data_IF_139946262032
#
_entry.id   IF_139946262032
#
_cell.length_a   1.000
_cell.length_b   1.000
_cell.length_c   1.000
_cell.angle_alpha   90.00
_cell.angle_beta   90.00
_cell.angle_gamma   90.00
#
_symmetry.space_group_name_H-M   'P 1'
#
loop_
_entity.id
_entity.type
_entity.pdbx_description
1 polymer ?
#
# COMPACT_ATOMS: atom_id res chain seq x y z
N UNK A 1 -46.96 29.97 -8.14
CA UNK A 1 -47.27 29.20 -7.23
C UNK A 1 -47.62 29.93 -5.68
N UNK A 2 -48.21 29.34 -4.68
CA UNK A 2 -48.56 29.52 -3.53
C UNK A 2 -47.37 29.88 -2.26
N UNK A 3 -47.86 30.86 -1.69
CA UNK A 3 -46.51 31.46 -0.43
C UNK A 3 -45.41 30.04 0.26
N UNK A 4 -47.10 28.96 0.49
CA UNK A 4 -45.77 27.96 1.42
C UNK A 4 -45.27 27.27 0.30
N UNK A 5 -45.69 26.95 -0.98
CA UNK A 5 -44.94 25.88 -2.17
C UNK A 5 -43.71 26.77 -1.79
N UNK A 6 -43.31 28.29 -1.82
CA UNK A 6 -42.12 28.80 -2.01
C UNK A 6 -41.19 28.98 -0.91
N UNK A 7 -41.84 28.78 0.13
CA UNK A 7 -40.57 28.73 1.59
C UNK A 7 -40.22 27.15 1.07
N UNK A 8 -40.80 26.37 0.95
CA UNK A 8 -40.70 25.04 0.94
C UNK A 8 -39.40 24.86 -0.48
N UNK A 9 -39.16 25.47 -1.54
CA UNK A 9 -38.44 25.44 -2.55
C UNK A 9 -37.24 26.47 -2.29
N UNK A 10 -36.72 27.07 -1.46
CA UNK A 10 -36.28 28.23 -0.84
C UNK A 10 -34.69 26.99 -0.67
N UNK A 11 -34.26 26.05 -0.46
CA UNK A 11 -33.45 25.28 0.00
C UNK A 11 -32.96 25.03 -1.62
N UNK A 12 -33.27 24.30 -2.63
CA UNK A 12 -33.25 23.88 -3.78
C UNK A 12 -33.17 25.24 -4.78
N UNK A 13 -33.63 26.38 -4.48
CA UNK A 13 -33.55 27.55 -4.52
C UNK A 13 -31.86 27.92 -5.00
N UNK A 14 -31.33 27.76 -3.46
CA UNK A 14 -29.82 27.90 -3.01
C UNK A 14 -29.14 27.12 -4.12
N UNK A 15 -29.48 25.87 -3.79
CA UNK A 15 -28.43 24.48 -4.49
C UNK A 15 -28.69 24.39 -5.62
N UNK A 16 -29.14 25.70 -6.56
CA UNK A 16 -29.33 25.82 -8.08
C UNK A 16 -30.14 24.20 -8.21
N UNK A 17 -30.95 23.66 -7.72
CA UNK A 17 -31.60 22.47 -8.31
C UNK A 17 -33.09 22.44 -8.95
N UNK A 18 -34.07 24.04 -8.83
CA UNK A 18 -34.88 24.15 -9.22
C UNK A 18 -34.63 24.38 -11.08
N UNK A 19 -35.76 23.76 -11.77
CA UNK A 19 -36.40 23.75 -12.97
C UNK A 19 -36.44 25.76 -13.57
N UNK A 20 -35.72 26.00 -14.42
CA UNK A 20 -36.12 27.52 -14.83
C UNK A 20 -37.18 27.89 -15.04
N UNK A 21 -38.43 26.99 -15.11
CA UNK A 21 -39.43 27.93 -15.01
C UNK A 21 -39.98 28.33 -13.79
N UNK A 22 -39.49 27.26 -12.41
CA UNK A 22 -39.65 27.26 -11.06
C UNK A 22 -39.06 28.17 -10.56
N UNK A 23 -37.49 28.69 -11.09
CA UNK A 23 -36.85 29.62 -10.57
C UNK A 23 -37.48 30.70 -10.47
N UNK A 24 -37.77 31.09 -11.87
CA UNK A 24 -38.63 32.20 -12.16
C UNK A 24 -39.72 32.98 -11.29
N UNK A 25 -40.65 32.33 -11.16
CA UNK A 25 -41.80 31.99 -9.78
C UNK A 25 -41.13 32.29 -8.42
N UNK A 26 -40.10 31.68 -8.18
CA UNK A 26 -39.56 31.92 -6.79
C UNK A 26 -38.96 33.40 -7.26
N UNK A 27 -38.35 33.91 -7.67
CA UNK A 27 -37.44 35.23 -8.32
C UNK A 27 -38.54 36.24 -8.23
N UNK A 28 -39.84 36.21 -8.86
CA UNK A 28 -40.55 36.84 -9.16
C UNK A 28 -41.78 37.50 -7.06
N UNK A 29 -41.32 36.09 -6.54
CA UNK A 29 -42.24 36.15 -5.72
C UNK A 29 -40.71 36.85 -4.50
N UNK A 30 -40.16 36.73 -4.75
CA UNK A 30 -39.19 37.45 -3.61
C UNK A 30 -39.30 39.04 -3.74
N UNK A 31 -39.82 39.47 -4.94
CA UNK A 31 -39.58 41.13 -5.18
C UNK A 31 -40.94 41.58 -4.12
N UNK A 32 -41.58 40.37 -3.73
CA UNK A 32 -43.36 41.30 -3.80
C UNK A 32 -43.20 40.69 -2.13
N UNK A 33 -42.59 39.81 -1.41
CA UNK A 33 -43.30 39.34 -0.31
C UNK A 33 -41.51 39.72 0.70
N UNK A 34 -41.65 40.24 1.80
CA UNK A 34 -40.77 40.54 2.44
C UNK A 34 -40.17 39.26 3.11
N UNK A 35 -41.27 38.71 3.67
CA UNK A 35 -40.90 36.91 4.90
C UNK A 35 -40.08 36.48 4.28
N UNK A 36 -40.75 36.07 2.90
CA UNK A 36 -39.82 34.66 2.13
C UNK A 36 -38.18 35.43 1.63
N UNK A 37 -38.37 37.04 1.58
CA UNK A 37 -36.82 37.41 1.48
C UNK A 37 -36.01 37.58 2.39
N UNK A 38 -36.62 37.60 3.43
CA UNK A 38 -35.73 37.46 4.98
C UNK A 38 -35.44 36.23 5.38
N UNK A 39 -35.97 35.00 4.96
CA UNK A 39 -36.13 33.39 4.76
C UNK A 39 -34.76 33.17 4.14
N UNK A 40 -34.96 33.81 3.35
CA UNK A 40 -33.43 33.69 2.39
C UNK A 40 -32.27 34.28 2.57
N UNK A 41 -32.07 35.28 3.66
CA UNK A 41 -30.83 36.35 3.61
C UNK A 41 -30.55 35.17 5.08
N UNK A 42 -31.92 34.87 5.98
CA UNK A 42 -31.26 33.43 6.89
C UNK A 42 -30.60 31.94 6.61
N UNK A 43 -30.96 31.67 5.33
CA UNK A 43 -30.39 30.55 4.89
C UNK A 43 -28.84 31.14 4.36
N UNK A 44 -29.04 32.23 3.54
CA UNK A 44 -27.71 32.41 3.00
C UNK A 44 -27.17 32.42 3.90
N UNK A 45 -27.12 33.43 4.97
CA UNK A 45 -26.19 33.65 6.48
C UNK A 45 -25.82 32.60 7.06
N UNK A 46 -26.72 31.60 6.83
CA UNK A 46 -26.52 29.95 8.00
C UNK A 46 -25.71 29.25 6.66
N UNK A 47 -25.48 29.67 5.70
CA UNK A 47 -24.55 28.74 4.67
C UNK A 47 -23.19 29.20 4.28
N UNK A 48 -23.00 30.70 4.41
CA UNK A 48 -22.06 31.68 4.61
C UNK A 48 -21.30 30.91 5.59
N UNK A 49 -21.92 30.83 7.20
CA UNK A 49 -20.96 30.44 8.52
C UNK A 49 -20.79 28.91 8.34
N UNK A 50 -21.72 27.98 7.99
CA UNK A 50 -21.36 26.90 7.74
C UNK A 50 -19.74 26.32 6.45
N UNK A 51 -19.67 27.34 5.21
CA UNK A 51 -18.66 26.78 4.94
C UNK A 51 -17.11 27.70 5.33
N UNK A 52 -17.57 28.69 6.44
CA UNK A 52 -16.06 28.84 7.34
C UNK A 52 -15.77 28.16 8.05
N UNK A 53 -16.46 26.72 8.29
CA UNK A 53 -16.40 25.31 9.12
C UNK A 53 -15.81 24.42 8.08
N UNK A 54 -16.19 23.95 7.38
CA UNK A 54 -16.41 23.45 6.36
C UNK A 54 -14.79 23.71 5.54
N UNK A 55 -13.98 23.12 6.29
CA UNK A 55 -12.52 23.14 5.19
C UNK A 55 -12.64 22.65 4.09
N UNK A 56 -11.95 23.10 3.00
CA UNK A 56 -11.98 21.93 1.50
C UNK A 56 -11.52 20.97 2.08
N UNK A 57 -11.44 19.81 2.45
CA UNK A 57 -10.74 18.58 2.40
C UNK A 57 -10.28 18.03 1.23
N UNK A 58 -8.77 18.08 1.38
CA UNK A 58 -7.92 18.31 -0.40
C UNK A 58 -8.53 16.79 -0.86
N UNK A 59 -8.69 16.72 -2.24
CA UNK A 59 -9.39 15.90 -2.66
C UNK A 59 -8.57 14.64 -2.52
N UNK A 60 -9.17 13.42 -1.74
CA UNK A 60 -9.05 12.25 -2.03
C UNK A 60 -7.78 11.45 -2.74
N UNK A 61 -8.10 12.03 -4.10
CA UNK A 61 -7.06 11.56 -4.90
C UNK A 61 -5.62 12.21 -4.39
N UNK A 62 -4.87 13.46 -4.19
CA UNK A 62 -3.68 14.31 -3.89
C UNK A 62 -3.44 13.45 -2.37
N UNK A 63 -4.21 12.78 -1.74
CA UNK A 63 -4.01 12.68 -0.19
C UNK A 63 -2.88 10.94 -0.83
N UNK A 64 -3.50 10.36 -1.33
CA UNK A 64 -3.48 9.28 -1.96
C UNK A 64 -2.06 9.57 -2.90
N UNK A 65 -2.01 10.35 -3.49
CA UNK A 65 -0.94 10.62 -4.39
C UNK A 65 0.13 11.37 -3.35
N UNK A 66 0.47 11.51 -2.63
CA UNK A 66 1.25 12.12 -1.56
C UNK A 66 1.59 11.30 -0.80
N UNK A 67 0.98 9.95 -0.29
CA UNK A 67 1.34 8.52 0.32
C UNK A 67 2.10 7.49 -0.86
N UNK A 68 1.42 7.35 -2.05
CA UNK A 68 2.44 7.27 -2.79
C UNK A 68 3.93 7.70 -3.18
N UNK A 69 4.09 9.49 -2.86
CA UNK A 69 5.19 9.66 -3.40
C UNK A 69 6.27 9.22 -2.09
N UNK A 70 5.56 9.86 -0.96
CA UNK A 70 6.37 9.08 0.39
C UNK A 70 6.94 7.68 0.53
N UNK A 71 6.08 6.64 0.08
CA UNK A 71 6.47 5.43 0.25
C UNK A 71 7.36 5.08 -1.28
N UNK A 72 7.13 5.85 -2.09
CA UNK A 72 7.91 5.40 -3.16
C UNK A 72 9.86 5.92 -2.63
N UNK A 73 9.59 7.19 -2.33
CA UNK A 73 11.05 7.81 -1.91
C UNK A 73 11.75 6.76 -1.05
N UNK A 74 11.00 6.41 0.63
CA UNK A 74 11.87 5.73 1.27
C UNK A 74 12.17 4.36 0.19
N UNK A 75 11.72 3.67 -0.53
CA UNK A 75 12.01 2.56 -1.45
C UNK A 75 12.88 2.79 -2.35
N UNK A 76 13.33 3.74 -3.32
CA UNK A 76 14.45 4.54 -4.30
C UNK A 76 15.58 4.05 -3.69
N UNK A 77 16.10 3.60 -2.60
CA UNK A 77 17.35 3.46 -2.26
C UNK A 77 17.64 1.91 -2.62
N UNK A 78 16.62 1.30 -2.03
CA UNK A 78 16.28 -0.82 -2.20
C UNK A 78 16.55 -0.46 -4.18
N UNK A 79 15.89 -0.23 -4.48
CA UNK A 79 15.42 0.21 -6.33
C UNK A 79 16.87 0.60 -6.46
N UNK A 80 17.57 1.66 -6.63
CA UNK A 80 19.34 1.72 -6.78
C UNK A 80 19.72 0.70 -6.64
N UNK A 81 19.77 -0.01 -5.54
CA UNK A 81 21.31 -1.40 -5.09
C UNK A 81 20.42 -2.43 -5.36
N UNK A 82 18.82 -2.70 -6.06
CA UNK A 82 18.24 -3.99 -6.62
C UNK A 82 18.37 -5.00 -5.72
N UNK A 83 17.91 -4.56 -4.27
CA UNK A 83 17.41 -5.44 -3.41
C UNK A 83 15.63 -5.42 -3.24
N UNK A 84 15.27 -4.31 -3.93
CA UNK A 84 13.44 -4.75 -4.15
C UNK A 84 12.85 -6.03 -4.95
N UNK A 85 12.21 -6.81 -4.34
CA UNK A 85 11.16 -7.72 -4.93
C UNK A 85 10.83 -7.28 -6.88
N UNK A 86 10.48 -7.93 -7.34
CA UNK A 86 10.74 -7.65 -8.94
C UNK A 86 9.44 -7.46 -9.53
N UNK A 87 8.30 -7.51 -8.18
CA UNK A 87 6.66 -6.54 -8.16
C UNK A 87 6.84 -5.29 -8.08
N UNK A 88 7.11 -4.99 -6.71
CA UNK A 88 7.37 -3.70 -6.06
C UNK A 88 8.41 -2.94 -6.93
N UNK A 89 9.70 -3.90 -7.74
CA UNK A 89 10.73 -2.86 -8.60
C UNK A 89 10.03 -2.69 -10.08
N UNK A 90 9.05 -3.32 -10.36
CA UNK A 90 7.76 -2.87 -11.73
C UNK A 90 6.72 -2.42 -11.42
N UNK A 91 6.42 -1.73 -9.67
CA UNK A 91 5.49 -0.41 -9.75
C UNK A 91 6.54 0.39 -9.74
N UNK A 92 7.30 0.73 -9.14
CA UNK A 92 8.19 1.47 -8.99
C UNK A 92 9.17 1.92 -10.15
N UNK A 93 9.30 1.59 -11.38
CA UNK A 93 9.67 1.79 -12.58
C UNK A 93 8.54 2.54 -13.15
N UNK A 94 7.29 1.71 -13.26
CA UNK A 94 5.99 2.19 -13.37
C UNK A 94 5.60 3.77 -13.32
N UNK A 95 5.75 4.27 -11.93
CA UNK A 95 5.57 5.52 -11.71
C UNK A 95 6.58 6.55 -11.62
N UNK A 96 8.28 6.20 -12.07
CA UNK A 96 8.92 6.78 -12.02
C UNK A 96 8.90 7.25 -13.56
N UNK A 97 8.26 6.58 -14.33
CA UNK A 97 8.11 6.96 -15.80
C UNK A 97 7.12 8.47 -16.23
N UNK A 98 6.12 8.26 -14.91
CA UNK A 98 4.61 9.16 -15.24
C UNK A 98 4.75 10.62 -13.83
N UNK A 99 6.00 10.05 -13.30
CA UNK A 99 6.10 11.17 -11.79
C UNK A 99 7.18 12.02 -12.25
N UNK A 100 7.74 12.93 -12.53
CA UNK A 100 8.83 13.76 -12.67
C UNK A 100 9.56 14.45 -11.01
N UNK A 101 8.90 14.56 -10.35
CA UNK A 101 9.65 14.84 -9.16
C UNK A 101 10.00 13.46 -8.92
N UNK A 102 9.65 12.37 -8.68
CA UNK A 102 10.43 10.77 -7.80
C UNK A 102 11.39 10.15 -9.10
N UNK A 103 11.04 10.66 -10.27
CA UNK A 103 12.23 10.46 -11.08
C UNK A 103 13.94 11.57 -11.13
N UNK A 104 13.43 12.93 -10.78
CA UNK A 104 14.39 13.72 -10.39
C UNK A 104 15.06 13.52 -8.98
N UNK A 105 14.63 13.37 -8.29
CA UNK A 105 14.88 12.34 -7.11
C UNK A 105 15.96 11.01 -7.04
N UNK A 106 15.66 10.01 -8.00
CA UNK A 106 16.20 8.84 -8.38
C UNK A 106 17.53 9.70 -8.64
N UNK A 107 17.62 10.99 -9.59
CA UNK A 107 18.38 10.98 -10.78
C UNK A 107 19.75 11.81 -9.47
N UNK A 108 19.01 12.78 -8.65
CA UNK A 108 19.70 13.07 -7.64
C UNK A 108 20.49 12.29 -6.77
N UNK A 109 19.79 10.77 -5.83
CA UNK A 109 20.34 9.90 -5.63
C UNK A 109 21.54 9.60 -6.66
N UNK A 110 21.72 8.81 -7.72
CA UNK A 110 22.30 8.67 -8.88
C UNK A 110 23.62 9.43 -8.67
N UNK A 111 23.72 10.71 -8.96
CA UNK A 111 24.18 11.76 -8.82
C UNK A 111 25.42 11.67 -7.50
N UNK A 112 24.66 11.41 -6.58
CA UNK A 112 25.52 11.51 -5.02
C UNK A 112 26.08 9.74 -5.30
N UNK A 113 25.47 9.15 -5.26
CA UNK A 113 26.38 7.82 -5.89
C UNK A 113 27.96 8.09 -6.59
N UNK A 114 27.64 8.55 -7.67
CA UNK A 114 29.09 8.65 -8.54
C UNK A 114 29.88 9.67 -7.74
N UNK A 115 29.56 10.47 -7.25
CA UNK A 115 30.19 11.65 -6.29
C UNK A 115 31.09 11.05 -5.44
N UNK A 116 30.62 9.84 -4.52
CA UNK A 116 30.78 9.05 -3.39
C UNK A 116 31.81 7.80 -4.29
N UNK A 117 31.82 7.56 -5.23
CA UNK A 117 32.57 6.54 -5.85
C UNK A 117 33.89 7.55 -6.13
N UNK A 118 33.96 8.70 -6.21
CA UNK A 118 34.88 9.72 -6.69
C UNK A 118 35.76 10.38 -5.58
N UNK A 119 35.36 9.36 -3.91
CA UNK A 119 36.20 9.82 -2.87
C UNK A 119 36.57 8.38 -2.46
N UNK A 120 36.41 7.26 -3.28
CA UNK A 120 37.17 5.97 -3.36
C UNK A 120 38.51 6.06 -2.84
N UNK A 121 39.26 6.16 -2.20
CA UNK A 121 40.75 6.05 -1.37
C UNK A 121 41.17 4.31 -1.85
N UNK A 122 42.16 4.56 -2.73
CA UNK A 122 43.02 3.50 -3.28
C UNK A 122 43.19 2.35 -1.71
N UNK A 123 42.78 1.07 -2.05
CA UNK A 123 43.20 0.31 -0.72
C UNK A 123 44.86 0.18 -0.95
N UNK A 124 45.49 0.12 0.38
CA UNK A 124 46.90 -0.06 0.98
C UNK A 124 47.36 -1.18 0.61
N UNK A 125 48.42 -1.22 -0.08
CA UNK A 125 48.76 -2.72 -0.55
C UNK A 125 49.29 -3.41 -0.32
N UNK A 126 49.64 -3.40 1.16
CA UNK A 126 49.46 -4.60 2.51
C UNK A 126 47.96 -4.97 2.87
N UNK A 127 47.28 -4.56 2.32
CA UNK A 127 45.40 -5.20 2.63
C UNK A 127 45.60 -5.91 1.74
N UNK A 128 45.94 -5.43 0.18
CA UNK A 128 45.54 -5.73 -1.04
C UNK A 128 46.46 -7.58 -1.09
N UNK A 129 47.90 -7.33 -0.39
CA UNK A 129 48.65 -8.68 -0.09
C UNK A 129 48.31 -9.29 0.35
N UNK A 130 48.18 -8.95 1.58
CA UNK A 130 47.28 -9.72 2.45
C UNK A 130 45.88 -10.85 2.60
N UNK A 131 44.99 -9.95 1.64
CA UNK A 131 43.75 -10.49 1.35
C UNK A 131 44.13 -11.50 0.05
N UNK A 132 45.13 -11.06 -0.91
CA UNK A 132 45.76 -12.29 -2.12
C UNK A 132 46.71 -13.25 -1.54
N UNK A 133 47.38 -13.49 -0.47
CA UNK A 133 48.02 -14.51 0.38
C UNK A 133 46.65 -15.46 1.26
N UNK A 134 45.68 -14.56 1.77
CA UNK A 134 44.82 -16.08 2.41
C UNK A 134 43.74 -16.44 1.31
N UNK A 135 43.53 -15.75 0.08
CA UNK A 135 42.87 -15.90 -1.13
C UNK A 135 44.07 -17.88 -1.25
N UNK A 136 44.84 -17.09 -1.64
CA UNK A 136 45.97 -18.71 -2.15
C UNK A 136 46.48 -19.77 -1.21
N UNK A 137 46.18 -19.46 0.25
CA UNK A 137 46.14 -20.16 1.22
C UNK A 137 45.01 -20.91 1.74
N UNK A 138 43.60 -20.35 1.04
CA UNK A 138 43.00 -21.47 0.65
C UNK A 138 42.59 -22.33 -0.14
N UNK A 139 42.35 -21.88 -1.44
CA UNK A 139 43.00 -22.13 -2.80
C UNK A 139 43.90 -23.49 -2.62
N UNK A 140 45.03 -23.57 -1.98
CA UNK A 140 46.01 -24.84 -1.76
C UNK A 140 45.09 -25.72 -1.21
N UNK A 141 44.79 -24.92 0.00
CA UNK A 141 43.81 -25.99 1.05
C UNK A 141 42.91 -26.96 0.21
N UNK A 142 42.20 -26.17 -0.99
CA UNK A 142 41.21 -27.18 -1.69
C UNK A 142 41.81 -27.97 -2.52
N UNK A 143 43.09 -28.82 -2.72
CA UNK A 143 43.75 -29.89 -3.37
C UNK A 143 42.90 -30.78 -3.01
N UNK A 144 42.62 -31.54 -3.12
CA UNK A 144 42.48 -33.57 -2.43
C UNK A 144 42.90 -33.69 -4.14
N UNK A 145 44.05 -34.61 -4.04
CA UNK A 145 45.02 -35.21 -4.83
C UNK A 145 43.99 -36.16 -5.72
N UNK A 146 43.44 -35.82 -6.33
CA UNK A 146 42.86 -36.61 -7.48
C UNK A 146 43.85 -37.57 -8.36
N UNK A 147 44.53 -38.42 -7.79
CA UNK A 147 44.68 -39.62 -8.26
C UNK A 147 43.82 -40.18 -8.95
N UNK A 148 44.38 -40.40 -10.19
CA UNK A 148 43.85 -41.67 -11.47
C UNK A 148 43.50 -42.28 -11.28
N UNK A 149 42.43 -43.46 -10.09
CA UNK A 149 41.98 -44.26 -9.82
C UNK A 149 40.41 -44.09 -9.95
N UNK A 150 40.18 -44.55 -11.19
CA UNK A 150 38.11 -45.15 -10.68
C UNK A 150 37.69 -45.71 -9.98
N UNK A 151 37.10 -45.43 -8.65
CA UNK A 151 36.43 -46.03 -8.12
C UNK A 151 35.12 -46.75 -8.90
N UNK A 152 34.94 -47.69 -8.61
CA UNK A 152 33.37 -48.69 -9.25
C UNK A 152 32.53 -48.03 -8.65
N UNK A 153 31.86 -46.91 -9.66
CA UNK A 153 30.00 -46.11 -8.91
C UNK A 153 29.28 -47.59 -9.34
N UNK A 154 29.65 -48.34 -10.59
CA UNK A 154 28.26 -49.41 -10.62
C UNK A 154 28.11 -50.37 -9.15
N UNK A 155 28.82 -50.12 -8.21
CA UNK A 155 28.13 -50.93 -6.87
C UNK A 155 27.34 -50.46 -6.14
N UNK A 156 27.33 -48.92 -6.21
CA UNK A 156 26.48 -48.49 -4.73
C UNK A 156 25.05 -48.48 -5.54
N UNK A 157 24.76 -48.42 -6.67
CA UNK A 157 23.25 -47.94 -7.20
C UNK A 157 22.88 -49.38 -6.53
N UNK A 158 23.38 -50.74 -6.80
CA UNK A 158 22.54 -51.74 -6.42
C UNK A 158 22.22 -52.03 -4.87
N UNK A 159 23.03 -51.86 -4.31
CA UNK A 159 22.93 -51.65 -2.70
C UNK A 159 21.65 -50.96 -2.43
N UNK A 160 21.65 -49.94 -2.72
CA UNK A 160 20.56 -48.88 -2.22
C UNK A 160 18.62 -49.40 -2.87
N UNK A 161 18.90 -50.29 -3.61
CA UNK A 161 17.47 -51.03 -4.18
C UNK A 161 17.57 -52.20 -3.06
N UNK A 162 18.69 -52.97 -2.20
CA UNK A 162 18.50 -53.57 -1.26
C UNK A 162 18.01 -52.73 -0.04
N UNK A 163 18.11 -51.88 0.43
CA UNK A 163 17.96 -51.08 1.37
C UNK A 163 16.28 -50.62 1.52
N UNK A 164 15.94 -50.33 0.62
CA UNK A 164 14.25 -49.69 0.39
C UNK A 164 13.56 -50.58 0.88
N UNK A 165 13.51 -51.78 0.88
CA UNK A 165 12.97 -52.74 0.84
C UNK A 165 12.35 -53.55 2.11
N UNK A 166 12.74 -53.11 3.24
CA UNK A 166 12.96 -53.56 4.63
C UNK A 166 12.18 -52.92 5.56
N UNK A 167 10.72 -53.17 5.86
CA UNK A 167 9.59 -52.37 6.11
C UNK A 167 9.82 -51.46 7.68
N UNK A 168 11.07 -51.37 8.18
CA UNK A 168 10.99 -50.90 9.46
C UNK A 168 11.43 -50.20 9.97
N UNK A 169 11.82 -49.31 9.02
CA UNK A 169 12.74 -47.69 9.38
C UNK A 169 12.04 -46.34 8.60
N UNK A 170 11.05 -46.73 7.87
CA UNK A 170 10.28 -45.92 7.34
C UNK A 170 9.32 -44.98 8.14
N UNK A 171 8.71 -45.06 9.26
CA UNK A 171 8.21 -44.60 10.41
C UNK A 171 8.68 -43.50 11.32
N UNK A 172 10.05 -43.43 11.25
CA UNK A 172 10.53 -42.15 12.32
C UNK A 172 11.33 -41.33 11.27
N UNK A 173 11.38 -41.23 9.87
CA UNK A 173 11.67 -40.15 9.39
C UNK A 173 11.00 -39.63 9.37
N UNK A 174 10.06 -40.03 8.97
CA UNK A 174 8.77 -39.45 8.50
C UNK A 174 8.22 -38.64 9.49
N UNK A 175 7.86 -38.99 10.79
CA UNK A 175 7.77 -38.77 11.99
C UNK A 175 8.73 -37.20 12.49
N UNK A 176 9.71 -37.40 12.22
CA UNK A 176 10.20 -36.42 11.94
C UNK A 176 10.66 -35.26 11.16
N UNK A 177 10.13 -35.60 10.51
CA UNK A 177 10.04 -34.33 9.11
C UNK A 177 8.63 -33.92 9.54
N UNK A 178 8.15 -34.30 9.55
CA UNK A 178 6.52 -33.86 10.07
C UNK A 178 6.23 -33.24 11.81
N UNK A 179 7.26 -33.45 12.45
CA UNK A 179 7.21 -32.64 13.45
C UNK A 179 8.05 -31.33 13.37
N UNK A 180 9.23 -31.19 12.20
CA UNK A 180 9.90 -30.29 11.97
C UNK A 180 8.95 -28.94 11.19
N UNK A 181 8.31 -29.50 10.61
CA UNK A 181 7.26 -28.50 9.80
C UNK A 181 6.27 -27.74 10.67
N UNK A 182 5.46 -28.83 11.29
CA UNK A 182 4.76 -28.34 12.52
C UNK A 182 5.31 -27.26 13.72
N UNK A 183 6.69 -27.67 13.56
CA UNK A 183 7.78 -26.71 14.66
C UNK A 183 7.64 -25.37 13.94
N UNK A 184 8.19 -25.58 12.93
CA UNK A 184 8.29 -24.34 11.90
C UNK A 184 6.82 -23.61 11.88
N UNK A 185 5.90 -24.07 11.41
CA UNK A 185 4.35 -23.35 11.48
C UNK A 185 4.12 -22.85 12.47
N UNK A 186 4.31 -23.39 13.18
CA UNK A 186 4.26 -23.01 15.35
C UNK A 186 4.94 -21.92 15.86
N UNK A 187 6.42 -21.95 15.17
CA UNK A 187 7.40 -20.97 15.78
C UNK A 187 7.94 -19.47 14.57
N UNK A 188 7.44 -19.62 13.61
CA UNK A 188 7.00 -18.83 12.79
C UNK A 188 5.71 -18.53 12.22
N UNK A 189 4.88 -17.79 13.10
CA UNK A 189 4.04 -17.07 12.88
C UNK A 189 4.17 -15.83 11.70
N UNK A 190 2.89 -16.04 11.02
CA UNK A 190 3.34 -15.65 9.04
C UNK A 190 3.01 -14.25 10.62
N UNK A 191 4.06 -13.01 10.32
CA UNK A 191 4.07 -11.99 10.82
C UNK A 191 3.07 -11.13 9.89
N UNK A 192 1.92 -10.45 10.53
CA UNK A 192 1.14 -9.87 9.44
C UNK A 192 1.26 -8.28 9.53
N UNK A 193 2.17 -7.96 8.12
CA UNK A 193 2.52 -6.59 7.84
C UNK A 193 1.35 -6.25 7.13
N UNK A 194 0.33 -7.10 7.08
CA UNK A 194 -1.29 -6.74 6.71
C UNK A 194 -1.71 -5.72 8.03
N UNK A 195 -1.27 -6.16 9.17
CA UNK A 195 -1.85 -5.79 10.12
C UNK A 195 -1.95 -4.19 10.73
N UNK A 196 -0.76 -3.86 10.13
CA UNK A 196 -0.21 -2.26 10.32
C UNK A 196 -0.86 -1.24 9.42
N UNK A 197 -1.11 -1.81 7.62
CA UNK A 197 -2.18 -1.17 7.48
C UNK A 197 -3.47 -0.98 7.46
N UNK A 198 -4.47 -2.52 7.84
CA UNK A 198 -5.43 -2.61 8.80
C UNK A 198 -6.07 -1.51 9.60
N UNK A 199 -4.81 -1.70 10.71
CA UNK A 199 -5.40 -0.74 12.08
C UNK A 199 -4.82 1.09 11.36
N UNK A 200 -4.35 0.98 10.25
CA UNK A 200 -3.88 2.85 10.17
C UNK A 200 -5.43 2.99 9.48
N UNK A 201 -6.11 2.04 8.30
CA UNK A 201 -7.64 2.32 7.98
C UNK A 201 -8.52 2.38 8.35
N UNK A 202 -8.87 1.54 9.41
CA UNK A 202 -9.37 1.03 10.73
C UNK A 202 -9.47 2.38 12.02
N UNK A 203 -8.27 2.76 11.94
CA UNK A 203 -7.74 3.73 12.87
C UNK A 203 -8.54 5.44 12.50
N UNK A 204 -8.36 5.42 11.18
CA UNK A 204 -9.26 6.14 10.45
C UNK A 204 -10.31 6.45 10.26
N UNK A 205 -11.15 5.51 10.22
CA UNK A 205 -12.73 5.65 10.58
C UNK A 205 -12.79 5.35 11.91
N UNK A 206 -12.61 5.16 12.77
CA UNK A 206 -12.61 5.29 14.47
C UNK A 206 -12.49 6.31 15.03
N UNK A 207 -11.27 7.25 14.82
CA UNK A 207 -11.31 8.69 15.25
C UNK A 207 -12.57 9.75 14.38
N UNK A 208 -12.68 9.06 13.43
CA UNK A 208 -13.86 10.29 12.92
C UNK A 208 -14.93 9.84 13.45
N UNK A 209 -15.06 8.78 14.43
CA UNK A 209 -16.64 8.37 14.77
C UNK A 209 -16.52 8.65 16.35
N UNK A 210 -15.88 8.63 17.29
CA UNK A 210 -14.91 9.56 18.48
C UNK A 210 -15.82 11.25 19.09
N UNK A 211 -14.87 11.87 17.96
CA UNK A 211 -15.19 13.01 18.18
C UNK A 211 -16.91 13.53 17.75
N UNK A 212 -17.73 13.03 17.52
CA UNK A 212 -18.85 13.28 17.60
C UNK A 212 -19.75 13.25 19.05
N UNK A 213 -19.91 15.28 19.74
CA UNK A 213 -20.45 15.02 21.02
C UNK A 213 -22.05 13.94 20.89
N UNK A 214 -22.87 13.33 21.78
CA UNK A 214 -23.42 12.42 21.92
C UNK A 214 -24.82 12.73 22.24
N UNK A 215 -25.47 13.78 21.13
CA UNK A 215 -26.46 14.18 20.85
C UNK A 215 -27.48 13.99 20.14
N UNK A 216 -27.66 13.17 19.32
CA UNK A 216 -28.95 12.53 18.65
C UNK A 216 -30.03 11.40 19.76
N UNK A 217 -31.25 11.87 19.98
CA UNK A 217 -32.18 11.49 20.80
C UNK A 217 -33.00 10.26 20.08
N UNK A 218 -32.81 9.46 20.24
CA UNK A 218 -34.36 8.36 19.64
C UNK A 218 -34.57 8.06 17.93
N UNK A 219 -34.32 6.81 17.58
CA UNK A 219 -34.94 5.96 17.24
C UNK A 219 -33.87 4.78 16.71
N UNK A 220 -34.45 3.36 17.48
CA UNK A 220 -33.77 2.12 16.63
C UNK A 220 -34.45 1.61 15.52
N UNK A 221 -33.00 1.43 14.58
CA UNK A 221 -32.88 0.45 13.40
C UNK A 221 -32.60 -0.55 13.99
N UNK A 222 -32.99 -1.76 13.49
CA UNK A 222 -32.26 -3.21 13.92
C UNK A 222 -31.16 -3.45 12.99
N UNK A 223 -30.20 -5.14 13.41
CA UNK A 223 -29.30 -4.91 12.87
C UNK A 223 -29.62 -6.49 11.98
N UNK A 224 -29.55 -6.06 10.67
CA UNK A 224 -29.52 -7.34 9.76
C UNK A 224 -28.68 -7.09 8.59
N UNK A 225 -27.70 -8.23 7.86
CA UNK A 225 -26.91 -9.17 8.30
C UNK A 225 -25.60 -8.94 7.42
N UNK A 226 -24.47 -9.59 7.71
CA UNK A 226 -23.07 -9.45 7.15
C UNK A 226 -22.98 -10.16 5.90
N UNK A 227 -22.93 -9.39 4.76
CA UNK A 227 -22.44 -10.31 3.48
C UNK A 227 -20.93 -10.59 3.02
N UNK A 228 -20.72 -11.71 2.78
CA UNK A 228 -19.78 -12.28 2.44
C UNK A 228 -19.49 -11.86 1.28
N UNK A 229 -18.51 -11.18 0.85
CA UNK A 229 -17.98 -10.67 -0.36
C UNK A 229 -16.55 -10.82 -0.36
N UNK A 230 -15.96 -11.65 -0.87
CA UNK A 230 -14.39 -12.03 -0.74
C UNK A 230 -13.77 -11.98 -2.37
N UNK A 231 -12.60 -11.26 -1.88
CA UNK A 231 -11.57 -11.31 -2.90
C UNK A 231 -10.93 -10.44 -3.97
N UNK A 232 -11.71 -8.99 -3.46
CA UNK A 232 -11.92 -7.70 -5.37
C UNK A 232 -11.27 -7.02 -4.42
N UNK A 233 -10.35 -6.92 -3.16
CA UNK A 233 -9.77 -5.64 -2.76
C UNK A 233 -8.55 -5.70 -3.57
N UNK A 234 -7.48 -6.54 -4.34
CA UNK A 234 -6.75 -6.14 -4.89
C UNK A 234 -6.72 -5.30 -6.29
N UNK A 235 -7.78 -6.16 -7.01
CA UNK A 235 -8.85 -5.02 -8.12
C UNK A 235 -8.36 -3.57 -8.19
N UNK A 236 -8.84 -3.17 -7.38
CA UNK A 236 -9.18 -1.50 -7.04
C UNK A 236 -7.96 -0.80 -7.26
N UNK A 237 -6.84 -0.81 -6.38
CA UNK A 237 -5.53 -0.35 -6.70
C UNK A 237 -5.48 -0.70 -7.74
N UNK A 238 -5.31 -1.83 -8.46
CA UNK A 238 -4.74 -2.07 -10.15
C UNK A 238 -5.52 -1.11 -10.88
N UNK A 239 -6.83 -1.21 -10.65
CA UNK A 239 -7.90 -0.70 -11.75
C UNK A 239 -7.70 0.88 -11.53
N UNK A 240 -7.04 1.91 -10.75
CA UNK A 240 -7.05 2.97 -10.30
C UNK A 240 -5.55 2.73 -10.87
N UNK A 241 -4.53 2.67 -10.79
CA UNK A 241 -3.41 2.94 -11.67
C UNK A 241 -3.69 3.00 -13.32
N UNK A 242 -4.22 1.34 -13.88
CA UNK A 242 -4.46 1.09 -14.85
C UNK A 242 -5.34 2.53 -16.34
N UNK A 243 -6.38 3.00 -15.19
CA UNK A 243 -6.60 3.82 -15.50
C UNK A 243 -6.31 5.62 -15.51
N UNK A 244 -5.26 5.67 -15.28
CA UNK A 244 -4.27 6.53 -15.37
C UNK A 244 -3.37 6.83 -15.81
N UNK A 245 -3.47 5.87 -17.20
CA UNK A 245 -2.91 5.12 -18.20
C UNK A 245 -3.06 5.68 -19.49
N UNK A 246 -4.33 6.56 -19.85
CA UNK A 246 -4.90 7.00 -21.04
C UNK A 246 -5.11 8.45 -20.61
#
# INVERSE_FOLDING_TARGET
>A
MNHRQIQNALSAYLDNELSASTRKQVEAHLRTCDECSEMLAVFQENSARIRDFVHPSPPIKEMVMAKIHEQIQDELSAYLDNELAPDTRTRIAAHLRTCDDCSDMLTAFQQNREQIKGLEHRAPASIQHAVMAQIRQQATVEKPTRTLQLPDIGGWLLDFGRWFLRPVTAGATGILTLALILGALYFYPTAPQYEETLDFYYGLHTEQLTDYPSRLNGNSIQSEEPLESGGDDELFLNLYLENVGN
#
